data_IF_629348667297
#
_entry.id   IF_629348667297
#
_cell.length_a   1.000
_cell.length_b   1.000
_cell.length_c   1.000
_cell.angle_alpha   90.00
_cell.angle_beta   90.00
_cell.angle_gamma   90.00
#
_symmetry.space_group_name_H-M   'P 1'
#
loop_
_entity.id
_entity.type
_entity.pdbx_description
1 polymer ?
#
# COMPACT_ATOMS: atom_id res chain seq x y z
N UNK A 1 2.25 15.99 12.79
CA UNK A 1 3.68 14.63 13.22
C UNK A 1 3.64 13.37 13.28
N UNK A 2 2.26 12.79 13.28
CA UNK A 2 2.11 11.49 13.22
C UNK A 2 2.51 10.88 11.72
N UNK A 3 1.86 11.31 11.01
CA UNK A 3 2.37 10.70 9.58
C UNK A 3 3.99 10.55 9.23
N UNK A 4 4.39 11.35 9.55
CA UNK A 4 6.06 11.73 9.41
C UNK A 4 6.52 10.58 10.54
N UNK A 5 6.39 10.69 11.81
CA UNK A 5 6.66 9.05 12.60
C UNK A 5 6.51 7.78 11.87
N UNK A 6 5.28 7.58 11.12
CA UNK A 6 4.94 6.29 11.07
C UNK A 6 5.50 5.96 9.31
N UNK A 7 5.47 7.22 8.68
CA UNK A 7 6.91 7.00 7.34
C UNK A 7 8.42 6.54 7.99
N UNK A 8 8.20 7.67 8.98
CA UNK A 8 10.10 7.24 9.09
C UNK A 8 10.29 5.62 9.97
N UNK A 9 9.12 5.41 10.60
CA UNK A 9 9.13 3.78 11.31
C UNK A 9 9.03 3.04 10.21
N UNK A 10 8.93 3.11 9.19
CA UNK A 10 8.33 2.22 8.08
C UNK A 10 9.93 2.17 7.33
N UNK A 11 10.30 3.68 6.99
CA UNK A 11 11.65 3.70 6.55
C UNK A 11 12.88 2.87 7.15
N UNK A 12 13.00 3.12 8.70
CA UNK A 12 13.92 2.42 9.54
C UNK A 12 14.02 0.71 9.49
N UNK A 13 12.29 0.09 9.13
CA UNK A 13 12.13 -1.12 9.32
C UNK A 13 12.40 -1.64 7.49
N UNK A 14 12.76 -0.66 6.80
CA UNK A 14 12.93 -1.07 4.91
C UNK A 14 11.67 -1.84 4.38
N UNK A 15 10.68 -0.81 5.06
CA UNK A 15 9.42 -1.87 4.61
C UNK A 15 8.90 -0.90 3.31
N UNK A 16 9.68 0.43 3.12
CA UNK A 16 9.58 1.40 1.72
C UNK A 16 10.75 1.49 1.36
N UNK A 17 10.46 1.92 -0.20
CA UNK A 17 11.57 2.59 -0.84
C UNK A 17 11.41 3.90 -1.46
N UNK A 18 12.33 4.48 -2.18
CA UNK A 18 11.82 5.78 -2.76
C UNK A 18 11.27 5.27 -4.04
N UNK A 19 10.67 5.69 -4.72
CA UNK A 19 10.13 5.37 -6.16
C UNK A 19 10.46 6.21 -7.07
N UNK A 20 11.25 6.62 -7.88
CA UNK A 20 11.64 7.67 -9.01
C UNK A 20 11.14 7.59 -10.19
N UNK A 21 10.73 6.55 -10.75
CA UNK A 21 10.28 7.01 -12.35
C UNK A 21 8.84 7.60 -12.17
N UNK A 22 8.87 8.72 -12.94
CA UNK A 22 7.41 9.21 -13.83
C UNK A 22 6.68 8.23 -14.66
N UNK A 23 5.05 8.65 -14.57
CA UNK A 23 4.38 8.39 -15.08
C UNK A 23 4.26 7.83 -16.54
N UNK A 24 5.43 8.65 -17.39
CA UNK A 24 6.14 8.80 -18.80
C UNK A 24 7.19 7.46 -18.85
N UNK A 25 7.42 6.98 -17.73
CA UNK A 25 8.97 6.17 -17.63
C UNK A 25 8.70 4.47 -17.46
N UNK A 26 7.05 5.04 -16.48
CA UNK A 26 6.21 3.89 -16.23
C UNK A 26 5.66 2.91 -17.54
N UNK A 27 5.16 4.08 -18.43
CA UNK A 27 4.31 3.52 -19.72
C UNK A 27 5.77 3.03 -20.53
N UNK A 28 6.80 3.88 -20.32
CA UNK A 28 7.71 3.44 -21.48
C UNK A 28 8.24 1.50 -21.05
N UNK A 29 8.87 1.43 -20.00
CA UNK A 29 9.20 0.41 -19.24
C UNK A 29 8.43 -0.87 -19.46
N UNK A 30 7.08 -0.39 -19.63
CA UNK A 30 6.18 -1.40 -19.58
C UNK A 30 5.70 -1.93 -21.05
N UNK A 31 5.59 -0.54 -22.01
CA UNK A 31 5.25 -0.89 -23.01
C UNK A 31 6.87 -2.09 -24.02
N UNK A 32 8.08 -1.16 -23.31
CA UNK A 32 9.13 -2.46 -23.79
C UNK A 32 8.72 -3.93 -23.38
N UNK A 33 8.56 -4.15 -21.87
CA UNK A 33 8.23 -5.25 -21.40
C UNK A 33 6.94 -6.21 -22.56
N UNK A 34 5.78 -5.55 -22.82
CA UNK A 34 5.15 -6.07 -23.24
C UNK A 34 5.34 -6.42 -25.35
N UNK A 35 6.30 -5.98 -25.63
CA UNK A 35 6.74 -5.83 -26.73
C UNK A 35 7.55 -7.59 -26.58
N UNK A 36 7.91 -8.07 -25.64
CA UNK A 36 8.71 -9.74 -25.45
C UNK A 36 7.91 -10.61 -24.99
N UNK A 37 6.06 -10.02 -25.29
CA UNK A 37 4.94 -11.12 -25.14
C UNK A 37 4.61 -11.16 -23.86
N UNK A 38 4.90 -10.14 -23.12
CA UNK A 38 4.38 -10.49 -21.76
C UNK A 38 3.11 -9.75 -20.53
N UNK A 39 2.17 -10.40 -20.21
CA UNK A 39 1.11 -9.29 -19.78
C UNK A 39 1.94 -8.85 -18.93
N UNK A 40 1.94 -7.31 -18.61
CA UNK A 40 2.15 -6.91 -17.44
C UNK A 40 1.32 -6.88 -16.20
N UNK A 41 1.43 -6.69 -14.50
CA UNK A 41 0.28 -7.03 -13.96
C UNK A 41 -0.73 -6.05 -13.78
N UNK A 42 -1.59 -5.96 -13.52
CA UNK A 42 -2.36 -4.40 -12.74
C UNK A 42 -2.98 -4.93 -11.09
N UNK A 43 -3.56 -4.03 -10.78
CA UNK A 43 -3.84 -3.56 -9.56
C UNK A 43 -5.91 -3.90 -9.61
N UNK A 44 -6.35 -4.27 -8.76
CA UNK A 44 -7.85 -4.21 -8.57
C UNK A 44 -8.49 -3.36 -9.69
N UNK A 45 -8.00 -2.25 -9.87
CA UNK A 45 -8.64 -0.64 -10.38
C UNK A 45 -8.41 -1.21 -12.07
N UNK A 46 -7.11 -2.16 -12.25
CA UNK A 46 -6.89 -1.56 -13.69
C UNK A 46 -5.67 -1.43 -13.64
N UNK A 47 -4.86 -0.51 -12.88
CA UNK A 47 -3.88 0.02 -13.34
C UNK A 47 -2.38 -0.92 -12.85
N UNK A 48 -1.43 -0.51 -14.48
CA UNK A 48 -0.30 -1.18 -14.33
C UNK A 48 0.41 -1.32 -13.13
N UNK A 49 0.95 -2.10 -12.28
CA UNK A 49 1.78 -2.50 -11.47
C UNK A 49 3.35 -1.66 -11.16
N UNK A 50 3.64 -0.81 -10.29
CA UNK A 50 4.64 -0.37 -10.41
C UNK A 50 6.16 -1.46 -10.94
N UNK A 51 6.83 -0.82 -11.51
CA UNK A 51 8.00 -1.66 -11.85
C UNK A 51 8.93 -1.60 -11.00
N UNK A 52 9.75 -3.02 -10.47
CA UNK A 52 10.20 -3.23 -9.64
C UNK A 52 12.14 -2.62 -9.59
N UNK A 53 12.08 -1.94 -10.71
CA UNK A 53 13.11 -0.95 -10.90
C UNK A 53 14.05 -0.30 -9.69
N UNK A 54 13.02 0.22 -8.87
CA UNK A 54 13.33 1.22 -8.08
C UNK A 54 14.21 0.72 -6.61
N UNK A 55 12.68 -0.59 -6.44
CA UNK A 55 12.93 -1.72 -5.24
C UNK A 55 14.31 -2.19 -5.34
N UNK A 56 14.64 -2.41 -6.29
CA UNK A 56 15.98 -3.06 -6.57
C UNK A 56 17.35 -2.33 -6.22
N UNK A 57 17.29 -0.78 -6.40
CA UNK A 57 18.24 0.49 -6.31
C UNK A 57 18.86 0.23 -5.34
N UNK A 58 20.22 -0.12 -4.94
CA UNK A 58 21.42 0.41 -3.47
C UNK A 58 21.01 1.27 -3.29
N UNK A 59 20.89 1.53 -1.84
CA UNK A 59 20.73 2.42 -0.44
C UNK A 59 21.67 4.16 -1.04
N UNK A 60 23.09 3.52 -1.70
CA UNK A 60 23.70 4.29 -1.92
C UNK A 60 23.28 5.42 -3.12
N UNK A 61 22.87 4.48 -3.84
CA UNK A 61 21.98 5.29 -5.19
C UNK A 61 21.30 6.24 -4.92
N UNK A 62 19.77 5.53 -4.01
CA UNK A 62 18.50 6.29 -3.43
C UNK A 62 19.23 7.17 -3.05
N UNK A 63 19.94 7.45 -1.95
CA UNK A 63 20.37 8.82 -1.27
C UNK A 63 20.97 9.47 -2.27
N UNK A 64 21.85 9.28 -2.79
CA UNK A 64 22.59 10.07 -3.97
C UNK A 64 21.35 10.78 -4.86
N UNK A 65 19.99 9.81 -5.47
CA UNK A 65 19.41 10.92 -6.18
C UNK A 65 18.00 11.92 -5.26
N UNK A 66 17.80 11.55 -4.25
CA UNK A 66 16.99 12.12 -2.86
C UNK A 66 17.67 13.22 -2.56
N UNK A 67 19.17 13.34 -2.24
CA UNK A 67 20.13 14.29 -2.02
C UNK A 67 20.31 14.88 -3.36
N UNK A 68 20.21 14.83 -4.92
CA UNK A 68 20.07 15.50 -5.93
C UNK A 68 18.63 15.97 -5.96
N UNK A 69 17.48 16.15 -5.61
CA UNK A 69 16.25 17.02 -5.55
C UNK A 69 15.36 15.90 -6.41
N UNK A 70 15.75 14.71 -7.00
CA UNK A 70 14.65 14.30 -8.05
C UNK A 70 13.43 13.42 -7.18
N UNK A 71 12.55 13.92 -8.14
CA UNK A 71 10.98 13.82 -7.43
C UNK A 71 11.22 12.34 -7.06
N UNK A 72 10.38 12.21 -6.41
CA UNK A 72 9.99 10.70 -5.86
C UNK A 72 8.73 10.80 -4.84
N UNK A 73 8.02 9.20 -4.71
CA UNK A 73 7.46 9.03 -3.63
C UNK A 73 8.27 7.76 -2.86
N UNK A 74 7.40 8.08 -1.96
CA UNK A 74 7.67 6.05 -1.40
C UNK A 74 6.56 5.04 -1.28
N UNK A 75 6.92 4.16 -1.74
CA UNK A 75 6.14 3.02 -1.69
C UNK A 75 6.37 2.07 -1.30
N UNK A 76 5.13 0.96 -0.45
CA UNK A 76 5.61 0.15 0.08
C UNK A 76 6.10 -0.72 -0.65
N UNK A 77 6.98 -1.91 0.10
CA UNK A 77 7.23 -3.13 -0.43
C UNK A 77 6.56 -4.02 -0.02
N UNK A 78 5.72 -4.48 -0.93
CA UNK A 78 4.30 -5.53 -0.52
C UNK A 78 5.41 -6.61 -0.29
N UNK A 79 5.94 -7.00 -1.07
CA UNK A 79 6.88 -8.55 -0.06
C UNK A 79 7.87 -8.67 0.62
N UNK A 80 8.16 -7.52 1.31
CA UNK A 80 9.35 -7.36 2.21
C UNK A 80 8.35 -7.47 3.73
N UNK A 81 6.96 -6.91 3.70
CA UNK A 81 6.06 -6.70 4.30
C UNK A 81 5.59 -7.77 4.62
N UNK A 82 4.78 -8.47 3.77
CA UNK A 82 4.58 -9.37 4.09
C UNK A 82 5.24 -10.46 4.81
N UNK A 83 6.90 -10.38 4.23
CA UNK A 83 7.46 -11.50 4.98
C UNK A 83 7.58 -11.12 6.54
N UNK A 84 6.82 -10.48 6.89
CA UNK A 84 7.16 -9.52 8.78
C UNK A 84 5.49 -10.21 8.94
N UNK A 85 4.53 -10.91 8.15
CA UNK A 85 3.08 -11.58 8.46
C UNK A 85 3.73 -12.61 9.55
N UNK A 86 2.81 -13.01 10.58
CA UNK A 86 2.96 -14.23 11.59
C UNK A 86 2.05 -15.17 11.00
N UNK A 87 1.22 -15.35 9.92
CA UNK A 87 0.23 -15.90 9.25
C UNK A 87 -0.87 -15.22 8.67
N UNK A 88 -1.36 -15.81 7.91
CA UNK A 88 -2.44 -15.01 7.05
C UNK A 88 -3.71 -13.89 7.69
N UNK A 89 -3.19 -12.74 6.54
CA UNK A 89 -4.10 -11.52 6.79
C UNK A 89 -5.39 -11.95 6.65
N UNK A 90 -5.98 -11.32 7.62
CA UNK A 90 -7.72 -10.88 7.31
C UNK A 90 -8.36 -9.89 7.92
N UNK A 91 -10.06 -9.59 7.46
CA UNK A 91 -10.37 -8.33 7.98
C UNK A 91 -11.59 -9.20 7.97
N UNK A 92 -12.86 -8.51 9.22
CA UNK A 92 -14.08 -9.12 9.43
C UNK A 92 -15.18 -8.19 8.66
N UNK A 93 -16.44 -9.12 8.07
CA UNK A 93 -16.87 -8.06 7.14
C UNK A 93 -17.88 -8.71 7.43
N UNK A 94 -18.91 -7.31 7.35
CA UNK A 94 -20.76 -7.72 7.82
C UNK A 94 -21.16 -8.15 6.45
N UNK A 95 -21.88 -8.90 6.87
CA UNK A 95 -22.59 -10.05 5.53
C UNK A 95 -23.68 -9.06 4.86
N UNK A 96 -24.48 -8.07 5.45
CA UNK A 96 -25.74 -6.76 4.96
C UNK A 96 -25.78 -5.50 5.91
N UNK A 97 -26.71 -4.64 5.88
CA UNK A 97 -26.62 -3.44 6.21
C UNK A 97 -27.36 -3.88 7.81
N UNK A 98 -28.13 -5.34 7.82
CA UNK A 98 -28.24 -5.48 9.25
C UNK A 98 -27.60 -5.38 10.25
N UNK A 99 -26.12 -5.54 9.84
CA UNK A 99 -25.47 -6.06 10.80
C UNK A 99 -25.15 -7.22 11.47
N UNK A 100 -26.29 -8.41 11.45
CA UNK A 100 -26.11 -9.52 12.50
C UNK A 100 -25.71 -10.52 12.05
N UNK A 101 -24.75 -10.33 10.80
CA UNK A 101 -23.94 -11.82 10.59
C UNK A 101 -23.13 -11.12 9.75
N UNK A 102 -21.26 -11.83 10.54
CA UNK A 102 -20.08 -11.42 10.08
C UNK A 102 -19.41 -12.65 9.24
N UNK A 103 -18.83 -12.80 8.34
CA UNK A 103 -17.26 -12.97 7.73
C UNK A 103 -15.92 -13.02 7.73
N UNK A 104 -15.16 -13.87 7.70
CA UNK A 104 -14.13 -13.55 7.53
C UNK A 104 -13.43 -13.51 6.51
N UNK A 105 -12.82 -12.40 6.09
CA UNK A 105 -12.06 -12.31 4.21
C UNK A 105 -10.84 -12.36 4.90
N UNK A 106 -10.05 -12.99 3.05
CA UNK A 106 -8.71 -12.99 3.30
C UNK A 106 -8.04 -11.87 2.83
N UNK A 107 -7.11 -11.13 2.87
CA UNK A 107 -7.00 -9.85 3.07
C UNK A 107 -5.43 -10.14 1.21
N UNK A 108 -5.63 -9.72 0.30
CA UNK A 108 -4.88 -9.80 -0.72
C UNK A 108 -4.19 -8.60 -1.32
N UNK A 109 -3.24 -8.04 -0.28
CA UNK A 109 -2.37 -7.12 -0.04
C UNK A 109 -1.54 -7.04 -1.65
N UNK A 110 -0.97 -8.61 -1.68
CA UNK A 110 -0.11 -8.33 -3.03
C UNK A 110 -0.87 -7.95 -4.62
N UNK A 111 -2.09 -8.04 -4.69
CA UNK A 111 -2.52 -7.53 -5.54
C UNK A 111 -2.78 -6.12 -6.01
N UNK A 112 -2.50 -5.40 -5.61
CA UNK A 112 -2.27 -3.92 -5.39
C UNK A 112 -0.24 -3.74 -5.77
N UNK A 113 0.50 -4.60 -5.68
CA UNK A 113 1.69 -4.27 -5.56
C UNK A 113 2.11 -3.25 -4.62
N UNK A 114 3.21 -2.31 -5.05
CA UNK A 114 3.88 -1.56 -4.02
C UNK A 114 3.33 -0.30 -3.99
N UNK A 115 2.18 -0.09 -3.37
CA UNK A 115 1.20 1.12 -3.30
C UNK A 115 2.27 2.26 -3.02
N UNK A 116 1.85 3.72 -3.38
CA UNK A 116 2.49 5.07 -2.53
C UNK A 116 1.62 5.22 -0.89
N UNK A 117 2.74 4.83 0.06
CA UNK A 117 2.40 5.25 1.31
C UNK A 117 2.55 6.67 1.52
N UNK A 118 3.75 7.08 1.31
CA UNK A 118 3.97 9.06 1.24
C UNK A 118 4.06 9.49 -0.46
N UNK A 119 4.42 10.76 -0.72
CA UNK A 119 5.27 11.35 -1.09
C UNK A 119 6.31 12.26 -0.35
N UNK A 120 7.13 12.89 -1.33
CA UNK A 120 8.43 13.83 -0.83
C UNK A 120 7.74 14.77 -0.09
N UNK A 121 6.65 15.46 -0.19
CA UNK A 121 6.35 16.45 0.55
C UNK A 121 5.24 16.46 1.67
N UNK A 122 4.88 15.49 1.11
CA UNK A 122 3.18 15.15 1.96
C UNK A 122 3.57 13.74 2.25
N UNK A 123 3.66 13.33 3.63
CA UNK A 123 4.30 12.41 4.36
C UNK A 123 3.20 11.50 4.40
N UNK A 124 2.29 11.07 3.92
CA UNK A 124 1.04 10.24 3.47
C UNK A 124 0.25 10.20 2.09
N UNK A 125 -0.23 9.16 1.95
CA UNK A 125 -1.11 8.72 0.95
C UNK A 125 -3.13 8.26 1.61
N UNK A 126 -2.90 8.02 0.50
CA UNK A 126 -4.84 7.68 1.28
C UNK A 126 -4.56 6.42 1.73
N UNK A 127 -4.09 5.46 1.56
CA UNK A 127 -3.63 4.23 2.39
C UNK A 127 -3.25 4.43 3.70
N UNK A 128 -2.42 5.22 3.71
CA UNK A 128 -1.22 5.23 5.23
C UNK A 128 -2.34 6.21 5.97
N UNK A 129 -3.09 7.56 5.29
CA UNK A 129 -3.75 7.99 6.31
C UNK A 129 -5.07 7.48 6.80
N UNK A 130 -5.65 6.84 6.03
CA UNK A 130 -7.54 6.54 6.45
C UNK A 130 -6.69 5.27 7.50
N UNK A 131 -5.67 4.10 7.53
CA UNK A 131 -5.39 3.60 8.46
C UNK A 131 -5.27 4.14 9.60
N UNK A 132 -3.93 5.21 9.73
CA UNK A 132 -3.80 6.16 10.54
C UNK A 132 -5.10 6.87 11.44
N UNK A 133 -5.77 7.73 10.20
CA UNK A 133 -6.83 8.52 11.51
C UNK A 133 -7.58 7.47 12.20
N UNK A 134 -8.24 6.10 11.23
CA UNK A 134 -9.24 5.23 12.13
C UNK A 134 -8.63 5.02 13.44
N UNK A 135 -7.44 4.54 13.26
CA UNK A 135 -7.08 4.06 14.78
C UNK A 135 -7.04 5.03 16.05
N UNK A 136 -6.69 6.35 15.99
CA UNK A 136 -6.16 7.56 16.43
C UNK A 136 -8.04 8.01 16.87
N UNK A 137 -8.65 7.64 15.68
CA UNK A 137 -10.16 8.38 15.93
C UNK A 137 -10.76 7.02 16.83
N UNK A 138 -10.23 5.98 17.05
CA UNK A 138 -10.47 4.75 17.42
C UNK A 138 -11.97 4.01 16.91
N UNK A 139 -12.32 4.60 15.63
CA UNK A 139 -13.19 3.87 14.30
C UNK A 139 -12.88 2.56 14.81
N UNK A 140 -14.33 2.08 15.17
CA UNK A 140 -14.60 0.59 14.91
C UNK A 140 -15.35 -0.23 14.56
N UNK A 141 -16.04 0.70 13.41
CA UNK A 141 -16.76 0.46 11.88
C UNK A 141 -16.75 0.93 11.14
N UNK A 142 -16.21 0.76 10.33
CA UNK A 142 -15.72 1.21 8.61
C UNK A 142 -17.07 0.84 7.38
N UNK A 143 -18.12 1.41 7.21
CA UNK A 143 -19.37 1.24 6.53
C UNK A 143 -18.74 2.20 4.88
N UNK A 144 -18.35 1.66 3.84
CA UNK A 144 -18.21 2.49 2.35
C UNK A 144 -18.14 1.74 0.94
N UNK A 145 -18.40 2.00 0.43
CA UNK A 145 -18.58 1.24 -1.27
C UNK A 145 -17.95 0.35 -1.52
N UNK A 146 -18.19 -0.46 -2.25
CA UNK A 146 -17.80 -1.60 -2.94
C UNK A 146 -16.95 -1.58 -3.46
N UNK A 147 -16.47 -0.20 -4.12
CA UNK A 147 -15.12 -0.10 -4.80
C UNK A 147 -13.74 0.61 -3.90
N UNK A 148 -14.04 0.67 -2.75
CA UNK A 148 -13.00 0.16 -1.68
C UNK A 148 -12.69 -1.10 -0.95
N UNK A 149 -13.35 -1.95 -1.62
CA UNK A 149 -13.25 -3.55 -1.12
C UNK A 149 -11.65 -3.91 -1.17
N UNK A 150 -11.55 -3.91 -2.31
CA UNK A 150 -9.69 -4.31 -2.72
C UNK A 150 -9.03 -3.64 -2.03
N UNK A 151 -9.30 -2.42 -1.35
CA UNK A 151 -8.09 -1.44 -0.93
C UNK A 151 -8.08 -1.99 0.43
N UNK A 152 -9.44 -2.79 0.96
CA UNK A 152 -9.18 -3.33 2.80
C UNK A 152 -7.88 -4.32 2.74
N UNK A 153 -7.31 -5.14 1.77
CA UNK A 153 -6.20 -5.99 2.20
C UNK A 153 -5.03 -5.01 2.15
N UNK A 154 -4.61 -4.20 1.72
CA UNK A 154 -3.48 -3.07 1.66
C UNK A 154 -3.76 -2.79 3.19
N UNK A 155 -4.83 -2.38 3.39
CA UNK A 155 -4.88 -1.06 4.80
C UNK A 155 -4.85 -1.87 6.03
N UNK A 156 -5.34 -3.50 5.56
CA UNK A 156 -4.96 -4.29 6.81
C UNK A 156 -3.70 -4.75 6.79
N UNK A 157 -2.92 -4.65 5.90
CA UNK A 157 -1.32 -5.04 5.77
C UNK A 157 -0.26 -3.83 7.04
N UNK A 158 -1.20 -2.51 6.26
CA UNK A 158 -0.40 -1.67 6.94
C UNK A 158 -1.08 -1.33 8.73
N UNK A 159 -2.34 -1.92 8.98
CA UNK A 159 -2.55 -1.57 10.20
C UNK A 159 -1.62 -2.77 11.38
N UNK A 160 -1.38 -3.56 10.15
CA UNK A 160 -0.56 -4.71 10.91
C UNK A 160 0.44 -5.04 11.12
N UNK A 161 0.96 -4.09 10.24
CA UNK A 161 2.44 -3.41 10.44
C UNK A 161 2.97 -2.47 11.15
N UNK A 162 1.98 -1.61 11.53
CA UNK A 162 1.74 -0.75 12.18
C UNK A 162 1.46 -0.98 13.76
N UNK A 163 0.81 -2.12 14.04
CA UNK A 163 -0.29 -2.92 15.64
C UNK A 163 -1.04 -2.44 16.07
N UNK A 164 -1.84 -1.32 14.54
CA UNK A 164 -3.21 -1.01 14.94
C UNK A 164 -4.47 -2.02 14.67
N UNK A 165 -5.34 -1.88 15.66
CA UNK A 165 -6.21 -2.58 15.18
C UNK A 165 -7.15 -2.35 14.39
N UNK A 166 -7.43 -3.85 13.62
CA UNK A 166 -8.53 -3.27 12.79
C UNK A 166 -10.14 -2.66 12.80
N UNK A 167 -10.54 -1.80 12.08
CA UNK A 167 -12.13 -2.15 12.49
C UNK A 167 -13.25 -3.66 11.38
N UNK A 168 -14.17 -3.20 12.14
CA UNK A 168 -14.92 -4.27 11.15
C UNK A 168 -15.14 -3.86 9.68
N UNK A 169 -15.65 -4.06 8.66
CA UNK A 169 -15.92 -3.23 7.62
C UNK A 169 -17.67 -3.79 7.24
N UNK A 170 -18.24 -2.82 6.49
CA UNK A 170 -19.54 -3.28 5.77
C UNK A 170 -19.22 -2.46 4.29
N UNK A 171 -19.40 -3.48 3.27
CA UNK A 171 -19.42 -2.37 1.91
C UNK A 171 -20.11 -2.94 1.51
N UNK A 172 -20.82 -1.48 0.92
CA UNK A 172 -22.37 -1.59 0.23
C UNK A 172 -22.25 -1.19 -1.74
#
# INVERSE_FOLDING_TARGET
AEYRAVLDRLIAEELVYPAFMSRGEIRAFIAETGKRGRDWPRDPDGVPLYPPLDRALPMKERKRRIAGNMPFAWRLDVEAAMAHMPGALSWTEFADETMAATRTVEAMPRAWGDVIVARRDIPTSYHLAVVVDDALQRVSHVVRGQDLYAATGVQRLLQELLGLPPPRYFHH
#
